data_IF_369828941083
#
_entry.id   IF_369828941083
#
_cell.length_a   1.000
_cell.length_b   1.000
_cell.length_c   1.000
_cell.angle_alpha   90.00
_cell.angle_beta   90.00
_cell.angle_gamma   90.00
#
_symmetry.space_group_name_H-M   'P 1'
#
loop_
_entity.id
_entity.type
_entity.pdbx_description
1 polymer ?
#
# COMPACT_ATOMS: atom_id res chain seq x y z
N UNK A 1 -18.83 5.30 -63.00
CA UNK A 1 -18.52 5.24 -61.40
C UNK A 1 -18.32 6.87 -61.09
N UNK A 2 -18.57 7.15 -60.41
CA UNK A 2 -18.71 8.71 -60.37
C UNK A 2 -17.64 8.67 -58.95
N UNK A 3 -16.75 9.89 -59.39
CA UNK A 3 -15.51 9.57 -58.23
C UNK A 3 -15.34 10.11 -56.82
N UNK A 4 -16.02 9.18 -55.90
CA UNK A 4 -16.33 9.11 -54.45
C UNK A 4 -14.88 9.72 -53.84
N UNK A 5 -13.52 9.64 -54.30
CA UNK A 5 -12.32 10.39 -53.86
C UNK A 5 -12.71 11.25 -53.39
N UNK A 6 -13.32 12.60 -53.83
CA UNK A 6 -13.08 13.40 -53.23
C UNK A 6 -14.14 13.80 -52.28
N UNK A 7 -14.97 13.29 -52.22
CA UNK A 7 -15.87 13.00 -51.07
C UNK A 7 -15.49 12.12 -49.58
N UNK A 8 -14.36 11.39 -49.98
CA UNK A 8 -13.35 10.66 -48.99
C UNK A 8 -13.03 11.46 -48.45
N UNK A 9 -11.89 12.45 -49.54
CA UNK A 9 -10.90 13.39 -49.04
C UNK A 9 -11.76 14.60 -47.72
N UNK A 10 -12.37 14.62 -47.94
CA UNK A 10 -13.53 16.03 -47.65
C UNK A 10 -13.58 15.20 -45.92
N UNK A 11 -13.98 14.35 -45.63
CA UNK A 11 -14.33 13.31 -44.59
C UNK A 11 -13.15 13.34 -43.74
N UNK A 12 -11.80 12.68 -44.08
CA UNK A 12 -10.48 12.53 -43.94
C UNK A 12 -10.19 14.21 -42.96
N UNK A 13 -10.06 15.05 -44.10
CA UNK A 13 -9.76 16.49 -43.38
C UNK A 13 -11.17 17.19 -42.79
N UNK A 14 -11.87 16.53 -42.24
CA UNK A 14 -13.03 17.19 -41.09
C UNK A 14 -12.36 16.60 -40.43
N UNK A 15 -12.17 15.19 -40.20
CA UNK A 15 -11.75 14.24 -38.97
C UNK A 15 -10.30 14.70 -38.58
N UNK A 16 -9.48 15.52 -38.87
CA UNK A 16 -8.43 15.73 -38.96
C UNK A 16 -8.20 16.87 -37.95
N UNK A 17 -9.11 17.84 -38.25
CA UNK A 17 -9.29 19.22 -37.84
C UNK A 17 -9.75 19.19 -36.92
N UNK A 18 -11.18 18.32 -36.64
CA UNK A 18 -11.69 18.27 -35.17
C UNK A 18 -10.72 17.47 -34.24
N UNK A 19 -9.89 16.81 -34.42
CA UNK A 19 -9.12 16.31 -33.61
C UNK A 19 -7.84 16.97 -32.76
N UNK A 20 -7.45 17.71 -34.14
CA UNK A 20 -6.64 18.88 -33.68
C UNK A 20 -7.21 20.33 -32.76
N UNK A 21 -8.24 20.35 -33.02
CA UNK A 21 -8.84 21.51 -32.46
C UNK A 21 -9.35 21.05 -30.99
N UNK A 22 -10.12 19.56 -30.70
CA UNK A 22 -10.02 19.27 -29.03
C UNK A 22 -8.58 18.82 -28.37
N UNK A 23 -7.07 18.64 -29.43
CA UNK A 23 -6.46 18.65 -28.12
C UNK A 23 -5.89 19.96 -27.86
N UNK A 24 -6.02 21.17 -28.30
CA UNK A 24 -5.77 22.42 -28.08
C UNK A 24 -6.64 22.55 -27.56
N UNK A 25 -8.02 22.53 -27.41
CA UNK A 25 -9.15 23.17 -25.99
C UNK A 25 -8.49 22.02 -25.02
N UNK A 26 -8.49 20.75 -24.64
CA UNK A 26 -7.70 19.68 -23.68
C UNK A 26 -6.50 20.35 -23.08
N UNK A 27 -5.89 20.78 -24.09
CA UNK A 27 -4.37 21.69 -23.14
C UNK A 27 -4.83 22.75 -22.54
N UNK A 28 -6.03 23.81 -22.77
CA UNK A 28 -6.34 25.03 -22.16
C UNK A 28 -6.99 24.72 -21.04
N UNK A 29 -7.57 23.69 -20.66
CA UNK A 29 -8.57 23.14 -19.88
C UNK A 29 -7.64 22.45 -18.40
N UNK A 30 -5.96 22.17 -18.61
CA UNK A 30 -4.79 22.11 -17.59
C UNK A 30 -4.47 22.97 -16.89
N UNK A 31 -4.91 24.65 -17.55
CA UNK A 31 -3.77 25.66 -17.17
C UNK A 31 -4.50 26.39 -16.27
N UNK A 32 -6.18 26.33 -16.18
CA UNK A 32 -7.15 27.01 -15.09
C UNK A 32 -7.05 26.32 -13.85
N UNK A 33 -6.56 24.83 -13.50
CA UNK A 33 -6.76 24.20 -12.14
C UNK A 33 -5.19 24.18 -11.87
N UNK A 34 -3.99 24.76 -12.44
CA UNK A 34 -2.82 25.03 -11.79
C UNK A 34 -2.73 26.33 -10.93
N UNK A 35 -3.51 27.02 -11.13
CA UNK A 35 -3.58 28.62 -10.46
C UNK A 35 -4.15 28.37 -9.00
N UNK A 36 -5.26 27.73 -8.74
CA UNK A 36 -5.90 27.13 -6.90
C UNK A 36 -5.41 26.26 -6.68
N UNK A 37 -3.99 25.55 -6.69
CA UNK A 37 -3.13 24.68 -6.26
C UNK A 37 -1.83 25.09 -5.68
N UNK A 38 -1.79 26.58 -6.54
CA UNK A 38 -0.27 27.38 -5.79
C UNK A 38 -0.37 28.03 -4.65
N UNK A 39 -1.74 28.92 -4.48
CA UNK A 39 -2.18 30.15 -3.67
C UNK A 39 -1.96 28.94 -2.46
N UNK A 40 -2.73 27.80 -2.31
CA UNK A 40 -2.46 26.72 -1.17
C UNK A 40 -1.52 26.10 -0.48
N UNK A 41 -0.47 26.23 -1.28
CA UNK A 41 0.43 25.16 -0.55
C UNK A 41 1.43 26.58 -0.25
N UNK A 42 1.56 28.05 -0.91
CA UNK A 42 2.66 29.40 -0.24
C UNK A 42 1.84 29.54 1.53
N UNK A 43 0.46 28.94 1.81
CA UNK A 43 0.41 29.62 3.02
C UNK A 43 0.73 28.39 4.22
N UNK A 44 1.07 27.28 3.81
CA UNK A 44 2.14 25.90 4.59
C UNK A 44 3.03 25.71 4.72
N UNK A 45 3.52 27.01 4.07
CA UNK A 45 5.26 26.76 4.37
C UNK A 45 5.96 27.36 5.62
N UNK A 46 5.12 28.39 6.23
CA UNK A 46 5.84 29.61 6.78
C UNK A 46 5.59 29.04 8.36
N UNK A 47 5.85 27.78 8.69
CA UNK A 47 5.75 27.18 10.30
C UNK A 47 6.60 26.14 10.55
N UNK A 48 8.09 26.31 9.93
CA UNK A 48 9.18 25.18 10.57
C UNK A 48 9.61 25.60 11.28
N UNK A 49 9.23 26.00 12.78
CA UNK A 49 10.08 26.20 13.85
C UNK A 49 10.83 24.91 14.39
N UNK A 50 12.38 24.17 13.95
CA UNK A 50 12.93 23.44 14.78
C UNK A 50 12.89 23.44 16.43
N UNK A 51 12.01 22.32 16.87
CA UNK A 51 12.87 22.64 18.28
C UNK A 51 13.30 20.92 18.68
N UNK A 52 14.54 20.81 18.55
CA UNK A 52 15.33 19.57 19.53
C UNK A 52 14.98 19.35 20.80
N UNK A 53 14.25 18.33 20.98
CA UNK A 53 14.34 17.88 22.57
C UNK A 53 14.21 16.59 23.01
N UNK A 54 15.26 15.65 23.30
CA UNK A 54 14.99 14.83 24.12
C UNK A 54 14.87 15.07 24.93
N UNK A 55 13.14 13.50 25.31
CA UNK A 55 12.63 13.81 26.25
C UNK A 55 11.67 12.01 26.26
N UNK A 56 12.03 11.24 26.95
CA UNK A 56 11.39 10.24 28.00
C UNK A 56 10.27 9.34 26.88
N UNK A 57 10.55 8.08 27.60
CA UNK A 57 9.83 6.98 27.29
C UNK A 57 8.42 7.34 27.77
N UNK A 58 7.32 7.17 27.48
CA UNK A 58 6.30 7.10 27.94
C UNK A 58 5.43 6.66 26.21
N UNK A 59 4.73 5.46 26.81
CA UNK A 59 3.50 5.15 26.01
C UNK A 59 2.86 5.76 26.28
N UNK A 60 1.50 6.26 25.88
CA UNK A 60 -0.16 6.55 25.86
C UNK A 60 -0.06 7.40 24.99
N UNK A 61 -1.67 6.70 24.19
CA UNK A 61 -2.07 7.14 23.04
C UNK A 61 -3.43 8.46 23.75
N UNK A 62 -3.44 8.71 24.99
CA UNK A 62 -4.59 9.39 25.46
C UNK A 62 -4.33 10.83 25.14
N UNK A 63 -3.34 11.61 25.03
CA UNK A 63 -3.14 13.34 25.27
C UNK A 63 -2.58 13.90 24.12
N UNK A 64 -2.55 13.45 23.22
CA UNK A 64 -2.41 14.21 21.91
C UNK A 64 -3.52 15.30 21.86
N UNK A 65 -2.50 16.70 21.75
CA UNK A 65 -3.67 17.55 21.20
C UNK A 65 -4.71 17.12 19.75
N UNK A 66 -5.91 17.82 20.28
CA UNK A 66 -6.91 17.56 18.71
C UNK A 66 -6.37 18.04 17.56
N UNK A 67 -5.94 16.52 16.39
CA UNK A 67 -5.71 17.16 15.28
C UNK A 67 -4.24 16.71 14.98
N UNK A 68 -3.48 15.91 15.84
CA UNK A 68 -2.20 15.74 15.40
C UNK A 68 -1.89 14.24 15.33
N UNK A 69 -1.75 13.80 14.34
CA UNK A 69 -2.10 12.32 14.25
C UNK A 69 -0.69 11.47 14.93
N UNK A 70 -1.11 10.22 15.44
CA UNK A 70 -0.15 9.30 16.94
C UNK A 70 0.56 9.11 16.62
N UNK A 71 2.01 8.59 17.32
CA UNK A 71 3.30 8.63 16.71
C UNK A 71 3.74 7.67 15.82
N UNK A 72 2.85 6.45 15.52
CA UNK A 72 2.68 5.19 14.92
C UNK A 72 2.08 5.65 13.44
N UNK A 73 1.60 6.95 13.34
CA UNK A 73 0.68 6.38 12.06
C UNK A 73 1.79 7.74 11.41
N UNK A 74 2.23 8.84 12.26
CA UNK A 74 3.75 9.60 11.68
C UNK A 74 4.66 8.74 11.06
N UNK A 75 5.04 8.16 11.61
CA UNK A 75 6.11 6.75 11.39
C UNK A 75 6.02 6.00 10.34
N UNK A 76 4.60 5.67 10.27
CA UNK A 76 3.81 4.32 9.14
C UNK A 76 4.37 5.51 7.89
N UNK A 77 3.69 6.39 8.01
CA UNK A 77 3.48 7.63 7.05
C UNK A 77 5.21 8.02 6.14
N UNK A 78 6.07 8.30 7.32
CA UNK A 78 7.18 8.61 6.85
C UNK A 78 7.98 7.68 6.29
N UNK A 79 7.85 6.42 6.63
CA UNK A 79 8.27 5.29 5.90
C UNK A 79 7.79 4.70 4.47
N UNK A 80 6.60 4.97 4.82
CA UNK A 80 6.00 4.69 2.99
C UNK A 80 6.33 5.74 2.11
N UNK A 81 6.56 7.32 2.39
CA UNK A 81 6.83 8.44 1.62
C UNK A 81 8.01 8.70 1.56
N UNK A 82 9.15 8.07 1.98
CA UNK A 82 10.14 8.02 2.24
C UNK A 82 10.92 7.73 0.67
N UNK A 83 11.50 8.55 0.19
CA UNK A 83 12.50 8.38 -1.02
C UNK A 83 13.77 7.51 -1.40
N UNK A 84 14.35 7.74 0.39
CA UNK A 84 15.78 7.40 0.28
C UNK A 84 15.60 5.64 0.95
N UNK A 85 14.08 5.22 1.16
CA UNK A 85 14.17 3.66 1.28
C UNK A 85 14.04 2.72 0.54
N UNK A 86 14.79 1.96 0.21
CA UNK A 86 14.18 0.78 -0.68
C UNK A 86 12.93 0.03 -0.45
N UNK A 87 12.61 -0.82 -0.85
CA UNK A 87 11.36 -1.82 -0.52
C UNK A 87 12.28 -2.12 0.50
N UNK A 88 12.61 -3.25 0.77
CA UNK A 88 13.61 -4.26 1.98
C UNK A 88 13.78 -3.25 3.03
N UNK A 89 13.99 -2.39 2.78
CA UNK A 89 14.31 -1.18 4.36
C UNK A 89 12.78 -0.53 4.44
N UNK A 90 11.94 -0.75 3.90
CA UNK A 90 10.56 -0.25 4.17
C UNK A 90 10.40 -1.15 4.99
N UNK A 91 9.86 -2.36 4.68
CA UNK A 91 9.49 -4.02 5.08
C UNK A 91 10.06 -3.91 6.49
N UNK A 92 11.14 -3.73 6.41
CA UNK A 92 11.72 -4.02 7.41
C UNK A 92 11.64 -3.04 8.96
N UNK A 93 11.45 -1.70 8.57
CA UNK A 93 10.73 -0.62 9.13
C UNK A 93 9.71 -0.86 9.64
N UNK A 94 8.57 -0.97 9.03
CA UNK A 94 7.08 -1.52 8.98
C UNK A 94 7.12 -2.56 9.80
N UNK A 95 7.65 -3.75 9.73
CA UNK A 95 7.63 -4.62 10.72
C UNK A 95 8.04 -4.04 12.24
N UNK A 96 9.37 -3.79 12.53
CA UNK A 96 9.69 -2.92 13.63
C UNK A 96 8.86 -2.13 14.50
N UNK A 97 8.02 -1.54 13.11
CA UNK A 97 6.64 -0.46 13.94
C UNK A 97 5.51 -1.66 14.41
N UNK A 98 5.30 -2.62 13.77
CA UNK A 98 4.05 -3.86 13.81
C UNK A 98 4.57 -4.05 15.65
N UNK A 99 5.92 -4.42 15.37
CA UNK A 99 6.16 -5.36 16.85
C UNK A 99 6.17 -3.62 18.06
N UNK A 100 6.55 -2.69 17.44
CA UNK A 100 6.59 -1.44 18.71
C UNK A 100 4.95 -1.46 18.72
N UNK A 101 3.77 -1.78 18.49
CA UNK A 101 2.58 -1.84 18.33
C UNK A 101 1.48 -2.78 18.17
N UNK A 102 2.03 -3.34 19.10
CA UNK A 102 1.36 -5.13 18.99
C UNK A 102 0.35 -5.06 20.00
N UNK A 103 -0.09 -4.19 20.93
CA UNK A 103 -1.48 -4.29 21.91
C UNK A 103 -2.16 -3.10 20.94
N UNK A 104 -2.22 -2.40 19.68
CA UNK A 104 -2.60 -1.48 19.09
C UNK A 104 -3.50 -1.66 17.52
N UNK A 105 -4.43 -2.34 17.69
CA UNK A 105 -5.24 -3.01 16.54
C UNK A 105 -5.51 -2.02 15.78
N UNK A 106 -5.67 -0.51 15.87
CA UNK A 106 -5.98 0.21 14.74
C UNK A 106 -4.28 1.02 14.17
N UNK A 107 -3.35 0.52 14.79
CA UNK A 107 -1.98 0.45 14.32
C UNK A 107 -1.41 -0.36 13.36
N UNK A 108 -1.49 -1.61 14.26
CA UNK A 108 -1.34 -3.29 13.63
C UNK A 108 -1.77 -3.40 11.80
N UNK A 109 -3.65 -2.37 11.92
CA UNK A 109 -3.96 -2.71 10.71
C UNK A 109 -3.89 -1.85 9.68
N UNK A 110 -3.28 -0.40 9.97
CA UNK A 110 -2.79 0.25 9.34
C UNK A 110 -0.93 -0.24 8.22
N UNK A 111 -0.71 -0.49 9.29
CA UNK A 111 1.11 -0.85 8.92
C UNK A 111 0.93 -2.24 8.15
N UNK A 112 0.15 -3.28 8.64
CA UNK A 112 -0.15 -4.26 7.84
C UNK A 112 -0.62 -4.15 6.25
N UNK A 113 -1.66 -2.90 5.90
CA UNK A 113 -1.99 -2.56 5.09
C UNK A 113 -0.88 -2.26 4.24
N UNK A 114 0.07 -1.08 4.77
CA UNK A 114 1.12 -0.75 4.20
C UNK A 114 2.24 -1.81 3.95
N UNK A 115 2.04 -3.25 4.36
CA UNK A 115 3.47 -4.42 4.02
C UNK A 115 2.43 -4.71 2.96
N UNK A 116 1.20 -4.89 2.80
CA UNK A 116 0.52 -5.80 1.70
C UNK A 116 1.30 -5.22 0.46
N UNK A 117 1.01 -4.08 0.12
CA UNK A 117 1.60 -3.08 -1.02
C UNK A 117 3.34 -3.67 -1.33
N UNK A 118 3.86 -4.75 -0.29
CA UNK A 118 5.07 -4.77 -0.99
C UNK A 118 5.66 -5.94 -0.62
N UNK A 119 4.59 -6.78 -0.94
CA UNK A 119 4.80 -8.06 -1.30
C UNK A 119 5.86 -8.83 -0.09
N UNK A 120 5.78 -8.83 1.00
CA UNK A 120 6.90 -8.74 1.89
C UNK A 120 7.52 -9.88 2.13
N UNK A 121 7.73 -10.61 1.45
CA UNK A 121 8.23 -12.31 1.71
C UNK A 121 9.41 -12.66 2.44
N UNK A 122 10.42 -11.65 2.32
CA UNK A 122 11.52 -11.65 3.45
C UNK A 122 10.82 -11.26 4.93
N UNK A 123 9.76 -11.10 5.28
CA UNK A 123 9.15 -10.85 6.70
C UNK A 123 7.90 -11.67 6.72
N UNK A 124 7.50 -12.85 6.22
CA UNK A 124 6.51 -13.40 6.24
C UNK A 124 6.58 -13.99 7.73
N UNK A 125 8.13 -15.01 8.51
CA UNK A 125 8.37 -15.44 9.51
C UNK A 125 7.72 -13.97 10.79
N UNK A 126 8.00 -13.15 10.27
CA UNK A 126 7.65 -11.85 11.35
C UNK A 126 6.01 -11.93 11.18
N UNK A 127 5.39 -11.90 10.38
CA UNK A 127 3.99 -11.37 10.38
C UNK A 127 2.98 -12.42 10.55
N UNK A 128 3.58 -14.40 10.17
CA UNK A 128 2.93 -15.12 10.86
C UNK A 128 2.19 -15.22 12.20
N UNK A 129 2.79 -14.48 13.33
CA UNK A 129 2.47 -14.40 15.01
C UNK A 129 1.11 -13.79 14.81
N UNK A 130 0.92 -12.72 13.60
CA UNK A 130 -0.57 -12.30 13.74
C UNK A 130 -1.74 -12.31 13.07
N UNK A 131 -1.72 -13.96 12.58
CA UNK A 131 -2.41 -14.76 12.16
C UNK A 131 -3.42 -15.24 13.25
N UNK A 132 -3.06 -15.11 14.46
CA UNK A 132 -3.58 -15.39 15.87
C UNK A 132 -3.45 -13.88 17.06
N UNK A 133 -3.54 -13.16 16.18
CA UNK A 133 -4.10 -12.08 16.85
C UNK A 133 -5.50 -11.83 17.31
N UNK A 134 -6.21 -11.59 18.46
CA UNK A 134 -7.46 -11.55 18.61
C UNK A 134 -8.20 -10.95 18.14
N UNK A 135 -7.86 -10.16 17.59
CA UNK A 135 -9.12 -9.19 16.49
C UNK A 135 -9.01 -9.76 15.40
N UNK A 136 -9.84 -10.08 14.47
CA UNK A 136 -10.34 -10.61 13.15
C UNK A 136 -9.83 -9.77 12.12
N UNK A 137 -9.73 -8.67 12.31
CA UNK A 137 -9.66 -7.82 11.43
C UNK A 137 -8.01 -7.83 11.51
N UNK A 138 -7.23 -7.90 12.27
CA UNK A 138 -5.41 -7.99 12.51
C UNK A 138 -5.25 -9.22 11.71
N UNK A 139 -6.29 -10.52 11.65
CA UNK A 139 -5.91 -11.80 11.41
C UNK A 139 -6.33 -11.48 9.88
N UNK A 140 -7.24 -10.68 9.21
CA UNK A 140 -7.81 -10.79 7.75
C UNK A 140 -6.55 -10.27 7.10
N UNK A 141 -5.98 -8.95 7.75
CA UNK A 141 -4.93 -7.99 7.33
C UNK A 141 -3.76 -8.65 7.52
N UNK A 142 -3.10 -9.63 8.36
CA UNK A 142 -2.13 -10.56 7.92
C UNK A 142 -2.15 -11.78 7.01
N UNK A 143 -3.40 -12.21 6.82
CA UNK A 143 -3.65 -13.07 5.79
C UNK A 143 -3.63 -12.66 4.22
N UNK A 144 -3.86 -11.52 3.89
CA UNK A 144 -3.67 -10.06 3.52
C UNK A 144 -2.06 -10.24 3.03
N UNK A 145 -1.56 -10.04 3.32
CA UNK A 145 0.15 -9.52 3.85
C UNK A 145 0.50 -11.08 3.12
N UNK A 146 0.33 -11.81 3.86
CA UNK A 146 0.70 -13.30 3.80
C UNK A 146 0.39 -13.84 2.30
N UNK A 147 -0.82 -13.76 1.93
CA UNK A 147 -1.14 -13.62 0.18
C UNK A 147 -0.22 -13.06 -0.85
N UNK A 148 -0.06 -11.56 -0.34
CA UNK A 148 0.96 -11.15 -1.31
C UNK A 148 2.69 -11.55 -0.82
N UNK A 149 3.02 -11.81 -0.03
CA UNK A 149 3.89 -12.75 0.07
C UNK A 149 4.58 -14.02 0.04
N UNK A 150 3.38 -14.82 -0.69
CA UNK A 150 3.43 -16.21 -1.28
C UNK A 150 3.48 -15.87 -2.86
N UNK A 151 3.26 -14.79 -3.74
CA UNK A 151 3.41 -14.46 -4.89
C UNK A 151 4.81 -14.60 -5.58
N UNK A 152 5.38 -14.59 -6.38
CA UNK A 152 6.66 -14.30 -7.22
C UNK A 152 7.44 -13.17 -6.20
N UNK A 153 8.39 -13.31 -6.49
CA UNK A 153 9.52 -11.74 -6.53
C UNK A 153 9.33 -11.31 -7.69
N UNK A 154 9.63 -10.46 -7.79
CA UNK A 154 9.95 -10.06 -9.50
C UNK A 154 11.25 -10.54 -10.16
N UNK A 155 12.37 -10.91 -8.98
CA UNK A 155 13.60 -11.57 -9.39
C UNK A 155 13.02 -13.03 -9.96
N UNK A 156 12.43 -13.42 -9.01
CA UNK A 156 11.58 -14.96 -9.71
C UNK A 156 10.74 -15.23 -11.04
N UNK A 157 10.04 -13.96 -11.18
CA UNK A 157 9.15 -13.45 -12.55
C UNK A 157 10.25 -13.16 -13.33
N UNK A 158 11.81 -13.27 -13.42
CA UNK A 158 12.84 -12.89 -14.33
C UNK A 158 13.13 -13.97 -14.60
N UNK A 159 13.47 -15.02 -13.48
CA UNK A 159 14.23 -16.38 -13.69
C UNK A 159 13.01 -16.98 -14.04
N UNK A 160 11.85 -16.61 -14.55
CA UNK A 160 10.82 -17.93 -14.79
C UNK A 160 10.84 -18.88 -13.96
N UNK A 161 11.52 -19.05 -12.81
CA UNK A 161 11.63 -19.89 -11.30
C UNK A 161 11.04 -19.43 -10.01
N UNK A 162 10.69 -20.36 -9.26
CA UNK A 162 10.87 -19.91 -8.06
C UNK A 162 12.17 -20.42 -7.57
N UNK A 163 12.62 -19.31 -6.53
CA UNK A 163 14.33 -19.61 -5.53
C UNK A 163 13.70 -20.46 -4.38
N UNK A 164 14.46 -21.43 -4.22
CA UNK A 164 14.61 -22.45 -3.25
C UNK A 164 13.98 -21.66 -1.70
N UNK A 165 15.02 -20.43 -1.11
CA UNK A 165 14.74 -19.87 -0.07
C UNK A 165 13.32 -19.03 -0.11
N UNK A 166 12.90 -18.98 -1.28
CA UNK A 166 11.28 -18.63 -0.75
C UNK A 166 10.04 -19.25 -1.28
N UNK A 167 10.51 -20.58 -2.21
CA UNK A 167 9.70 -21.81 -1.52
C UNK A 167 9.35 -22.35 -0.56
N UNK A 168 11.01 -22.18 0.27
CA UNK A 168 10.75 -22.72 2.00
C UNK A 168 9.67 -21.78 2.70
N UNK A 169 10.14 -20.46 2.27
CA UNK A 169 9.43 -19.37 2.78
C UNK A 169 7.54 -19.65 2.81
N UNK A 170 7.03 -19.88 1.29
CA UNK A 170 5.93 -20.09 0.79
C UNK A 170 5.20 -21.06 1.85
N UNK A 171 5.97 -22.72 1.52
CA UNK A 171 5.32 -23.50 2.74
C UNK A 171 5.16 -23.50 3.85
N UNK A 172 5.91 -22.34 4.43
CA UNK A 172 5.69 -21.86 5.98
C UNK A 172 4.57 -21.13 6.43
N UNK A 173 3.88 -19.73 5.02
CA UNK A 173 2.82 -19.62 5.25
C UNK A 173 1.74 -20.31 4.97
N UNK A 174 1.82 -21.58 3.74
CA UNK A 174 0.35 -22.37 3.95
C UNK A 174 0.26 -23.27 5.26
N UNK A 175 1.29 -23.71 5.65
CA UNK A 175 1.17 -24.63 6.67
C UNK A 175 0.68 -23.73 8.21
N UNK A 176 1.01 -22.34 8.47
CA UNK A 176 0.45 -21.13 9.18
C UNK A 176 -1.63 -21.09 8.66
N UNK A 177 -1.24 -20.72 7.77
CA UNK A 177 -2.85 -20.54 7.18
C UNK A 177 -3.70 -21.41 7.30
N UNK A 178 -2.91 -23.42 7.00
CA UNK A 178 -3.76 -24.07 6.96
C UNK A 178 -4.13 -24.12 8.56
N UNK A 179 -3.42 -24.20 9.20
CA UNK A 179 -2.94 -23.87 11.00
C UNK A 179 -4.96 -23.13 11.30
N UNK A 180 -4.54 -22.49 11.13
CA UNK A 180 -5.74 -20.71 11.18
C UNK A 180 -7.01 -22.09 10.40
N UNK A 181 -7.12 -22.16 9.24
CA UNK A 181 -8.12 -22.83 8.47
C UNK A 181 -8.95 -24.36 9.79
N UNK A 182 -7.89 -24.95 10.48
CA UNK A 182 -9.01 -26.18 11.38
C UNK A 182 -9.16 -25.44 12.73
N UNK A 183 -8.31 -24.35 13.02
CA UNK A 183 -8.50 -23.42 14.78
C UNK A 183 -10.01 -23.56 14.56
N UNK A 184 -10.93 -23.94 15.92
CA UNK A 184 -12.51 -23.97 16.15
C UNK A 184 -12.54 -22.42 16.30
N UNK A 185 -11.62 -21.65 17.09
CA UNK A 185 -12.00 -20.24 17.89
C UNK A 185 -11.38 -19.48 16.46
N UNK A 186 -11.27 -19.86 15.33
CA UNK A 186 -11.39 -18.84 14.14
C UNK A 186 -12.47 -18.32 13.98
N UNK A 187 -12.77 -16.96 13.54
CA UNK A 187 -14.53 -16.19 13.72
C UNK A 187 -14.52 -16.98 12.37
N UNK A 188 -16.16 -16.80 12.07
CA UNK A 188 -16.66 -17.14 10.30
C UNK A 188 -15.98 -15.92 9.37
N UNK A 189 -16.13 -14.69 9.92
CA UNK A 189 -15.39 -13.85 9.01
C UNK A 189 -13.99 -14.33 8.58
N UNK A 190 -12.94 -14.49 9.29
CA UNK A 190 -11.94 -15.12 9.09
C UNK A 190 -12.21 -16.69 8.10
N UNK A 191 -12.38 -17.01 8.72
CA UNK A 191 -13.00 -18.59 7.50
C UNK A 191 -13.15 -17.99 6.35
N UNK A 192 -14.23 -17.14 6.01
CA UNK A 192 -14.69 -16.93 5.00
C UNK A 192 -13.39 -16.20 4.00
N UNK A 193 -12.86 -15.03 4.58
CA UNK A 193 -11.97 -14.82 3.91
C UNK A 193 -10.83 -15.79 3.28
N UNK A 194 -10.31 -16.61 4.36
CA UNK A 194 -9.30 -17.74 4.21
C UNK A 194 -9.62 -18.62 3.07
N UNK A 195 -10.96 -18.91 2.86
CA UNK A 195 -11.54 -20.02 1.70
C UNK A 195 -11.79 -18.93 0.71
N UNK A 196 -11.68 -17.74 0.68
CA UNK A 196 -11.59 -17.06 -0.77
C UNK A 196 -9.56 -16.47 -1.07
N UNK A 197 -9.57 -16.51 -0.18
CA UNK A 197 -7.73 -15.84 -0.28
C UNK A 197 -6.74 -17.39 -0.86
N UNK A 198 -7.28 -18.26 -0.13
CA UNK A 198 -6.29 -19.55 0.45
C UNK A 198 -7.13 -20.77 -0.08
N UNK A 199 -7.79 -20.81 -1.19
CA UNK A 199 -8.27 -22.02 -1.86
C UNK A 199 -8.07 -23.81 -1.19
#
# INVERSE_FOLDING_TARGET
MKNNSKLIYLVITAIVVAFIGFFIFAKKSDDVHSKELMETQEKISSNRNTLNANDGITNNASNLPHGMPPKWAKSMIAINDSPTYSREDKIHKLVDLLKQNESNPDALSAILISLTKLNPIEAADDIIPYLKDTNPKVQILALGVLYNASLLTKKEHELKRSLSENEAVRKRIIEAVNELKVDPNTSDEVKKVLIATFP
#
